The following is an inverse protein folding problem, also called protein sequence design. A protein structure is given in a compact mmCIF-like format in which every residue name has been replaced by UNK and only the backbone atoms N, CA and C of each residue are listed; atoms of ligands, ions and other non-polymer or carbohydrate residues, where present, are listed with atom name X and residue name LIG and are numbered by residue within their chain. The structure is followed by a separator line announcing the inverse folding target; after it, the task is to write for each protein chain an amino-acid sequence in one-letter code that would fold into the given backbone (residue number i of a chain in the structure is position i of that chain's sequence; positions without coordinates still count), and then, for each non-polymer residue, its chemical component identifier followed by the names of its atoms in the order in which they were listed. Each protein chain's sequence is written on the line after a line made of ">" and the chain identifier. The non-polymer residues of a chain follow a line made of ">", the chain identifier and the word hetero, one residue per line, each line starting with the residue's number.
data_IF_965590614947
#
_entry.id   IF_965590614947
#
_cell.length_a   1.000
_cell.length_b   1.000
_cell.length_c   1.000
_cell.angle_alpha   90.00
_cell.angle_beta   90.00
_cell.angle_gamma   90.00
#
_symmetry.space_group_name_H-M   'P 1'
#
loop_
_entity.id
_entity.type
_entity.pdbx_description
1 polymer ?
#
# COMPACT_ATOMS: atom_id res chain seq x y z
N UNK A 1 0.46 -13.86 -2.54
CA UNK A 1 -0.63 -13.37 -2.82
C UNK A 1 -1.69 -13.33 -1.88
N UNK A 2 -2.60 -12.96 -1.55
CA UNK A 2 -3.72 -12.89 -1.28
C UNK A 2 -4.53 -13.91 -2.73
N UNK A 3 -5.54 -14.59 -1.91
CA UNK A 3 -6.31 -15.44 -2.92
C UNK A 3 -7.30 -14.26 -3.25
N UNK A 4 -8.25 -14.46 -4.43
CA UNK A 4 -9.33 -13.76 -4.80
C UNK A 4 -10.55 -14.59 -4.02
N UNK A 5 -11.77 -13.94 -3.69
CA UNK A 5 -12.68 -14.24 -3.06
C UNK A 5 -12.50 -14.62 -1.26
N UNK A 6 -11.65 -14.44 -1.12
CA UNK A 6 -11.36 -14.31 0.40
C UNK A 6 -11.27 -13.43 1.08
N UNK A 7 -12.78 -13.67 2.10
CA UNK A 7 -12.94 -12.62 3.24
C UNK A 7 -11.99 -12.12 4.12
N UNK A 8 -11.80 -11.00 4.37
CA UNK A 8 -11.48 -10.43 5.33
C UNK A 8 -11.83 -9.42 6.20
N UNK A 9 -11.70 -9.49 7.48
CA UNK A 9 -12.50 -8.99 8.42
C UNK A 9 -11.51 -8.32 9.76
N UNK A 10 -11.26 -7.96 9.74
CA UNK A 10 -9.60 -7.51 11.17
C UNK A 10 -9.70 -5.52 11.51
N UNK A 11 -9.31 -5.48 12.85
CA UNK A 11 -9.54 -4.46 13.06
C UNK A 11 -7.75 -4.20 13.70
N UNK A 12 -7.94 -2.56 13.50
CA UNK A 12 -6.40 -2.24 14.10
C UNK A 12 -6.27 -2.04 15.96
N UNK A 13 -6.25 -3.15 16.23
CA UNK A 13 -5.54 -2.86 17.74
C UNK A 13 -4.69 -1.88 18.73
N UNK A 14 -4.97 -0.99 19.90
CA UNK A 14 -3.72 -0.07 20.57
C UNK A 14 -3.18 1.21 19.19
N UNK A 15 -2.10 0.90 19.38
CA UNK A 15 -0.87 1.81 18.43
C UNK A 15 -0.26 1.27 17.39
N UNK A 16 -0.30 2.10 16.39
CA UNK A 16 0.66 1.67 15.04
C UNK A 16 2.26 1.89 16.07
N UNK A 17 3.08 0.47 15.80
CA UNK A 17 4.56 1.18 15.92
C UNK A 17 5.44 0.31 15.37
N UNK A 18 6.55 1.60 15.25
CA UNK A 18 7.44 1.13 14.20
C UNK A 18 8.47 0.12 14.26
N UNK A 19 8.04 -0.84 12.78
CA UNK A 19 8.68 -2.17 13.30
C UNK A 19 10.26 -2.45 13.21
N UNK A 20 10.85 -0.82 13.21
CA UNK A 20 12.60 -1.42 13.21
C UNK A 20 13.45 -1.24 12.27
N UNK A 21 14.39 -1.95 11.95
CA UNK A 21 15.65 -1.84 10.78
C UNK A 21 15.94 -3.55 10.56
N UNK A 22 15.92 -3.61 9.30
CA UNK A 22 16.09 -4.95 8.18
C UNK A 22 17.71 -4.94 8.65
N UNK A 23 18.26 -5.71 9.14
CA UNK A 23 19.37 -5.95 9.04
C UNK A 23 20.37 -7.60 8.45
N UNK A 24 20.93 -7.70 7.78
CA UNK A 24 21.49 -9.19 7.55
C UNK A 24 20.61 -10.64 7.78
N UNK A 25 19.71 -9.99 7.13
CA UNK A 25 18.76 -11.27 7.12
C UNK A 25 17.72 -11.19 8.29
N UNK A 26 18.03 -10.31 9.02
CA UNK A 26 16.65 -10.14 10.70
C UNK A 26 16.22 -8.71 10.47
N UNK A 27 14.94 -8.71 11.60
CA UNK A 27 14.39 -7.18 11.70
C UNK A 27 15.31 -7.28 12.65
N UNK A 28 15.35 -5.83 13.53
CA UNK A 28 16.33 -5.38 14.58
C UNK A 28 14.55 -4.25 15.19
N UNK A 29 14.29 -4.90 16.42
CA UNK A 29 12.97 -4.29 16.92
C UNK A 29 13.37 -2.42 17.04
N UNK A 30 12.60 -1.79 17.15
CA UNK A 30 12.82 -0.31 16.99
C UNK A 30 13.10 -0.30 18.41
N UNK A 31 13.94 0.86 19.24
CA UNK A 31 14.70 0.38 20.36
C UNK A 31 13.48 1.97 21.11
N UNK A 32 13.00 2.70 20.75
CA UNK A 32 12.28 3.76 21.05
C UNK A 32 10.84 3.58 21.10
N UNK A 33 10.07 2.06 20.81
CA UNK A 33 8.53 1.68 20.04
C UNK A 33 8.08 2.79 19.58
N UNK A 34 8.57 3.78 18.68
CA UNK A 34 7.86 4.87 18.14
C UNK A 34 6.44 4.70 17.52
N UNK A 35 5.91 5.72 18.12
CA UNK A 35 4.48 5.03 17.52
C UNK A 35 4.15 6.30 15.71
N UNK A 36 3.65 5.18 15.06
CA UNK A 36 3.25 5.84 13.58
C UNK A 36 2.02 6.37 13.44
N UNK A 37 2.13 7.22 12.21
CA UNK A 37 1.04 8.05 11.63
C UNK A 37 0.37 6.66 10.80
N UNK A 38 -0.84 6.43 11.83
CA UNK A 38 -1.73 5.43 10.45
C UNK A 38 -2.16 5.71 9.56
N UNK A 39 -1.86 7.04 8.97
CA UNK A 39 -2.31 7.64 7.08
C UNK A 39 -1.09 6.76 6.63
N UNK A 40 -0.02 7.27 7.38
CA UNK A 40 1.49 6.98 6.45
C UNK A 40 1.30 5.68 5.85
N UNK A 41 2.11 5.45 4.89
CA UNK A 41 2.54 4.19 4.19
C UNK A 41 3.94 3.56 4.77
N UNK A 42 4.48 4.24 5.57
CA UNK A 42 5.65 3.78 6.13
C UNK A 42 5.36 3.34 7.14
N UNK A 43 6.45 2.28 7.65
CA UNK A 43 5.98 1.21 8.66
C UNK A 43 7.47 1.86 9.96
N UNK A 44 8.40 2.59 9.36
CA UNK A 44 9.63 3.05 10.13
C UNK A 44 9.51 4.06 10.28
N UNK A 45 10.09 4.38 11.98
CA UNK A 45 10.04 5.85 12.04
C UNK A 45 11.34 6.74 11.55
N UNK A 46 11.89 7.86 11.58
CA UNK A 46 12.52 9.00 10.92
C UNK A 46 14.20 8.05 11.32
N UNK A 47 14.55 7.72 12.29
CA UNK A 47 16.20 7.05 12.22
C UNK A 47 16.20 5.53 12.32
N UNK A 48 14.93 4.90 12.04
CA UNK A 48 14.91 3.22 11.84
C UNK A 48 15.09 3.36 10.02
N UNK A 49 14.64 4.86 9.90
CA UNK A 49 14.37 4.63 8.24
C UNK A 49 15.57 4.97 7.76
N UNK A 50 16.47 5.67 8.26
CA UNK A 50 17.93 6.61 8.18
C UNK A 50 18.96 5.18 8.01
N UNK A 51 18.42 4.24 9.05
CA UNK A 51 19.49 3.06 9.17
C UNK A 51 18.84 1.88 8.37
N UNK A 52 17.94 1.79 7.65
CA UNK A 52 17.25 0.38 6.99
C UNK A 52 17.76 0.89 5.54
N UNK A 53 19.14 0.30 5.17
CA UNK A 53 19.53 0.22 3.96
C UNK A 53 18.84 -0.47 2.92
N UNK A 54 18.57 -1.23 3.58
CA UNK A 54 17.85 -2.81 2.50
C UNK A 54 16.77 -2.44 1.40
N UNK A 55 16.50 -0.94 1.55
CA UNK A 55 14.93 -0.81 1.00
C UNK A 55 15.73 -0.01 -0.38
N UNK A 56 16.78 0.12 -0.58
CA UNK A 56 17.23 0.84 -1.66
C UNK A 56 18.50 -0.21 -2.07
N UNK A 57 18.76 -0.14 -3.34
CA UNK A 57 19.98 -0.64 -4.19
C UNK A 57 20.68 0.22 -4.37
N UNK A 58 20.66 1.55 -4.29
CA UNK A 58 21.89 2.02 -4.30
C UNK A 58 22.28 2.28 -3.03
N UNK A 59 21.73 2.43 -1.95
CA UNK A 59 22.27 2.66 -0.45
C UNK A 59 22.97 1.01 0.11
N UNK A 60 22.42 -0.07 -0.39
CA UNK A 60 22.48 -1.18 0.24
C UNK A 60 24.09 -2.32 -0.41
N UNK A 61 24.44 -1.49 -2.02
CA UNK A 61 25.24 -1.84 -2.74
C UNK A 61 26.44 -1.19 -2.73
N UNK A 62 27.68 -1.70 -2.92
CA UNK A 62 29.02 -1.60 -2.40
C UNK A 62 29.41 -1.34 -4.53
N UNK A 63 30.20 -0.45 -4.78
CA UNK A 63 30.51 -0.58 -6.40
C UNK A 63 30.82 -1.34 -7.00
N UNK A 64 32.10 -2.62 -6.29
CA UNK A 64 31.97 -3.37 -6.21
C UNK A 64 31.50 -5.40 -6.10
N UNK A 65 30.12 -4.56 -5.85
CA UNK A 65 29.19 -5.83 -5.68
C UNK A 65 29.34 -7.03 -7.13
N UNK A 66 29.74 -8.07 -6.14
CA UNK A 66 30.35 -9.39 -7.66
C UNK A 66 28.83 -10.07 -8.09
N UNK A 67 27.66 -9.75 -7.43
CA UNK A 67 26.59 -10.13 -8.08
C UNK A 67 26.48 -9.34 -9.68
N UNK A 68 25.69 -10.33 -10.49
CA UNK A 68 25.06 -9.79 -11.88
C UNK A 68 24.07 -8.92 -11.21
N UNK A 69 23.03 -7.96 -12.22
CA UNK A 69 22.27 -7.10 -11.85
C UNK A 69 21.69 -7.44 -13.48
N UNK A 70 20.31 -6.94 -13.58
CA UNK A 70 19.60 -7.03 -14.67
C UNK A 70 18.56 -5.23 -14.49
N UNK A 71 18.77 -4.84 -16.41
CA UNK A 71 17.88 -3.41 -16.01
C UNK A 71 16.82 -4.24 -16.76
N UNK A 72 15.83 -3.23 -16.27
CA UNK A 72 14.66 -3.68 -16.62
C UNK A 72 13.55 -2.28 -16.97
N UNK A 73 12.98 -2.25 -18.34
CA UNK A 73 11.96 -1.61 -18.22
C UNK A 73 10.32 -2.26 -17.65
N UNK A 74 9.35 -1.37 -17.15
CA UNK A 74 8.40 -1.68 -16.36
C UNK A 74 6.98 -0.90 -16.83
N UNK A 75 6.21 -1.81 -17.24
CA UNK A 75 5.41 -0.46 -17.45
C UNK A 75 3.96 -1.02 -16.34
N UNK A 76 3.22 0.30 -16.30
CA UNK A 76 2.52 0.44 -15.55
C UNK A 76 1.25 0.58 -15.55
N UNK A 77 1.08 1.31 -16.99
CA UNK A 77 -0.32 2.15 -17.56
C UNK A 77 0.46 2.68 -18.55
N UNK A 78 -0.45 3.31 -19.58
CA UNK A 78 -0.06 4.33 -21.05
C UNK A 78 0.85 5.50 -20.59
N UNK A 79 1.54 5.50 -21.31
CA UNK A 79 2.76 6.62 -20.78
C UNK A 79 3.61 6.27 -19.37
N UNK A 80 3.08 5.19 -18.74
CA UNK A 80 3.78 5.06 -17.41
C UNK A 80 5.08 3.73 -17.37
N UNK A 81 5.81 4.23 -18.46
CA UNK A 81 7.24 3.05 -18.54
C UNK A 81 8.23 3.93 -17.32
N UNK A 82 8.74 2.72 -16.43
CA UNK A 82 9.74 3.36 -16.15
C UNK A 82 10.87 2.23 -16.12
N UNK A 83 12.49 2.92 -16.39
CA UNK A 83 13.65 1.86 -16.32
C UNK A 83 13.57 1.29 -14.59
N UNK A 84 14.36 0.78 -14.16
CA UNK A 84 14.72 0.18 -13.14
C UNK A 84 16.32 -1.21 -12.89
N UNK A 85 16.69 -1.36 -11.70
CA UNK A 85 17.54 -2.17 -11.82
C UNK A 85 17.52 -3.25 -10.99
N UNK A 86 17.63 -4.49 -10.83
CA UNK A 86 17.62 -5.23 -9.75
C UNK A 86 18.64 -6.40 -9.73
N UNK A 87 19.31 -7.15 -8.51
CA UNK A 87 19.98 -7.94 -8.55
C UNK A 87 19.19 -9.43 -9.34
N UNK A 88 20.22 -10.09 -10.04
CA UNK A 88 19.71 -10.75 -11.00
C UNK A 88 19.13 -11.95 -10.32
N UNK A 89 19.63 -12.34 -8.97
CA UNK A 89 18.92 -13.42 -7.73
C UNK A 89 17.25 -12.97 -7.52
N UNK A 90 17.51 -11.89 -7.44
CA UNK A 90 15.83 -11.16 -7.14
C UNK A 90 14.36 -11.70 -8.47
N UNK A 91 15.60 -11.83 -10.09
CA UNK A 91 14.63 -11.52 -10.69
C UNK A 91 13.46 -10.84 -11.07
N UNK A 92 11.88 -11.49 -11.87
CA UNK A 92 11.06 -10.71 -11.28
C UNK A 92 10.26 -10.83 -10.23
N UNK A 93 10.56 -11.08 -9.17
CA UNK A 93 9.70 -10.61 -8.07
C UNK A 93 9.80 -9.27 -7.58
N UNK A 94 10.96 -8.24 -7.96
CA UNK A 94 10.88 -6.72 -7.77
C UNK A 94 9.98 -6.12 -8.20
N UNK A 95 9.60 -7.28 -9.73
CA UNK A 95 8.64 -6.34 -10.31
C UNK A 95 6.78 -6.83 -10.47
N UNK A 96 7.04 -7.46 -9.64
CA UNK A 96 5.94 -8.33 -8.98
C UNK A 96 5.30 -7.28 -7.98
N UNK A 97 6.57 -7.32 -6.95
CA UNK A 97 6.07 -6.44 -5.63
C UNK A 97 5.80 -4.70 -6.50
N UNK A 98 6.38 -4.23 -7.45
CA UNK A 98 6.53 -2.92 -7.34
C UNK A 98 4.64 -3.34 -8.26
N UNK A 99 4.12 -3.88 -8.58
CA UNK A 99 3.00 -4.04 -9.32
C UNK A 99 2.88 -3.40 -10.52
N UNK A 100 4.21 -4.22 -10.95
CA UNK A 100 4.55 -3.50 -12.96
C UNK A 100 3.41 -4.45 -13.46
N UNK A 101 2.62 -4.09 -14.48
CA UNK A 101 1.49 -4.61 -15.37
C UNK A 101 2.24 -5.50 -16.33
N UNK A 102 3.72 -5.15 -17.13
CA UNK A 102 4.45 -5.87 -17.62
C UNK A 102 5.52 -5.27 -17.50
N UNK A 103 6.52 -5.94 -18.27
CA UNK A 103 8.33 -5.89 -18.24
C UNK A 103 8.51 -5.97 -19.17
N UNK A 104 10.19 -5.57 -19.10
CA UNK A 104 10.84 -6.47 -20.26
C UNK A 104 12.39 -6.07 -19.57
N UNK A 105 13.19 -7.08 -20.09
CA UNK A 105 14.94 -6.83 -20.02
C UNK A 105 15.37 -6.46 -20.97
N UNK A 106 16.46 -5.50 -20.36
CA UNK A 106 16.84 -4.81 -21.39
C UNK A 106 18.38 -5.06 -21.73
N UNK A 107 19.04 -5.49 -20.11
CA UNK A 107 20.53 -5.98 -20.00
C UNK A 107 20.50 -6.83 -18.91
N UNK A 108 22.23 -7.15 -19.08
CA UNK A 108 22.67 -7.98 -17.85
C UNK A 108 24.02 -7.52 -17.66
N UNK A 109 24.51 -7.32 -16.17
CA UNK A 109 25.88 -7.42 -16.35
C UNK A 109 25.79 -6.60 -14.73
N UNK A 110 27.02 -6.09 -14.64
CA UNK A 110 27.73 -5.87 -13.14
C UNK A 110 26.76 -4.63 -12.99
N UNK A 111 26.64 -4.40 -11.39
CA UNK A 111 26.15 -3.38 -10.89
C UNK A 111 26.28 -2.05 -11.53
N UNK A 112 27.59 -1.29 -11.80
CA UNK A 112 27.77 0.12 -12.24
C UNK A 112 27.32 -0.11 -13.63
N UNK A 113 27.28 -1.27 -14.49
CA UNK A 113 26.86 -1.13 -15.99
C UNK A 113 25.63 -0.87 -15.54
N UNK A 114 25.00 -1.53 -15.02
CA UNK A 114 23.32 -1.65 -14.62
C UNK A 114 23.36 0.30 -14.21
N UNK A 115 23.67 1.00 -13.43
CA UNK A 115 23.54 2.41 -13.08
C UNK A 115 23.96 2.95 -13.98
N UNK A 116 25.30 3.05 -15.10
CA UNK A 116 25.11 3.62 -16.18
C UNK A 116 24.05 3.38 -16.92
N UNK A 117 23.33 2.57 -17.28
CA UNK A 117 22.56 2.03 -18.38
C UNK A 117 21.46 3.02 -18.12
N UNK A 118 20.82 2.87 -16.56
CA UNK A 118 19.35 3.37 -15.76
C UNK A 118 20.07 4.81 -15.92
N UNK A 119 20.99 5.48 -15.60
CA UNK A 119 21.15 6.62 -16.07
C UNK A 119 21.34 7.42 -17.49
N UNK A 120 21.80 6.49 -18.18
CA UNK A 120 21.67 6.93 -19.75
C UNK A 120 20.45 7.20 -20.07
N UNK A 121 19.16 5.84 -20.14
CA UNK A 121 18.10 6.38 -20.21
C UNK A 121 17.04 7.31 -19.56
N UNK A 122 17.73 7.51 -18.47
CA UNK A 122 16.70 8.74 -17.82
C UNK A 122 17.25 10.02 -18.46
N UNK A 123 18.76 10.11 -19.21
CA UNK A 123 18.86 11.33 -19.24
C UNK A 123 18.42 11.36 -20.79
N UNK A 124 18.66 10.13 -21.64
CA UNK A 124 18.50 10.56 -23.30
C UNK A 124 16.74 9.82 -23.57
N UNK A 125 16.10 9.21 -22.87
CA UNK A 125 15.00 8.93 -23.38
C UNK A 125 14.07 9.81 -22.40
N UNK A 126 14.37 10.32 -21.09
CA UNK A 126 13.62 11.21 -20.56
C UNK A 126 12.85 9.73 -19.39
N UNK A 127 13.29 8.38 -19.06
CA UNK A 127 12.33 7.52 -18.66
C UNK A 127 12.64 7.42 -16.97
N UNK A 128 11.68 7.74 -16.66
CA UNK A 128 11.74 8.36 -15.22
C UNK A 128 11.94 6.78 -14.48
N UNK A 129 12.44 6.67 -13.11
CA UNK A 129 13.03 5.55 -12.16
C UNK A 129 11.71 5.07 -11.41
N UNK A 130 10.84 5.94 -11.11
CA UNK A 130 9.93 6.39 -10.35
C UNK A 130 8.31 7.02 -10.27
N UNK A 131 7.08 6.70 -10.04
CA UNK A 131 5.65 7.30 -10.55
C UNK A 131 4.96 7.17 -9.25
N UNK A 132 4.33 8.23 -9.36
CA UNK A 132 3.28 8.74 -7.85
C UNK A 132 1.95 7.37 -7.91
N UNK A 133 2.07 6.67 -6.68
CA UNK A 133 1.67 5.69 -7.06
C UNK A 133 -0.22 5.41 -7.32
N UNK A 134 -0.85 7.02 -6.98
CA UNK A 134 -2.17 7.46 -7.44
C UNK A 134 -1.96 7.46 -9.10
N UNK A 135 -0.98 7.50 -9.83
CA UNK A 135 -1.10 7.30 -11.30
C UNK A 135 -1.06 6.09 -11.27
N UNK A 136 -0.50 5.10 -10.96
CA UNK A 136 -0.62 3.82 -11.04
C UNK A 136 -1.96 3.15 -11.13
N UNK A 137 -2.59 2.86 -9.75
CA UNK A 137 -3.75 2.57 -9.66
C UNK A 137 -4.56 3.51 -10.94
N UNK A 138 -4.90 4.83 -11.04
CA UNK A 138 -6.04 5.12 -12.15
C UNK A 138 -5.86 4.28 -13.39
N UNK A 139 -4.51 4.30 -13.68
CA UNK A 139 -4.18 3.28 -14.84
C UNK A 139 -4.82 1.96 -15.01
N UNK A 140 -4.22 1.43 -13.85
CA UNK A 140 -5.22 -0.03 -13.65
C UNK A 140 -6.85 -0.01 -13.93
N UNK A 141 -7.36 0.86 -13.86
CA UNK A 141 -8.25 0.68 -13.99
C UNK A 141 -9.10 0.95 -15.66
N UNK A 142 -8.13 1.66 -16.53
CA UNK A 142 -8.39 1.58 -17.59
C UNK A 142 -6.95 1.23 -18.62
N UNK A 143 -7.08 -0.28 -18.19
CA UNK A 143 -5.31 -0.16 -19.10
C UNK A 143 -5.62 -1.07 -21.02
N UNK A 144 -5.13 -0.18 -21.45
CA UNK A 144 -5.27 -0.90 -22.79
C UNK A 144 -5.11 -2.37 -23.28
N UNK A 145 -5.57 -3.30 -24.29
CA UNK A 145 -5.15 -4.69 -24.74
C UNK A 145 -3.79 -4.83 -24.42
N UNK A 146 -3.71 -6.14 -24.27
CA UNK A 146 -2.07 -6.52 -24.19
C UNK A 146 -1.38 -6.32 -25.16
N UNK A 147 -1.98 -6.18 -27.00
CA UNK A 147 -0.94 -6.05 -27.92
C UNK A 147 -0.40 -4.67 -27.59
N UNK A 148 -1.17 -3.69 -27.20
CA UNK A 148 -0.65 -2.03 -26.99
C UNK A 148 0.15 -2.19 -25.89
N UNK A 149 -0.01 -2.59 -25.25
CA UNK A 149 0.80 -2.43 -24.21
C UNK A 149 2.29 -3.18 -24.47
N UNK A 150 2.33 -4.11 -24.87
CA UNK A 150 3.69 -5.13 -25.53
C UNK A 150 4.19 -3.87 -26.58
N UNK A 151 3.62 -3.08 -27.73
CA UNK A 151 3.73 -2.65 -28.52
C UNK A 151 4.61 -1.10 -27.87
N UNK A 152 4.18 -0.63 -26.97
CA UNK A 152 4.60 0.58 -26.13
C UNK A 152 5.73 0.30 -25.17
N UNK A 153 5.89 -1.26 -25.16
CA UNK A 153 7.23 -1.36 -24.03
C UNK A 153 8.31 -1.61 -25.19
N UNK A 154 8.07 -2.42 -26.46
CA UNK A 154 8.63 -2.92 -27.15
C UNK A 154 9.29 -1.73 -28.02
N UNK A 155 8.92 -0.49 -28.55
CA UNK A 155 9.13 0.86 -29.00
C UNK A 155 10.31 1.36 -27.97
N UNK A 156 10.11 1.58 -26.84
CA UNK A 156 10.88 1.92 -25.57
C UNK A 156 12.12 0.81 -25.83
N UNK A 157 12.13 -0.27 -25.44
CA UNK A 157 12.66 -1.37 -25.89
C UNK A 157 14.08 -1.14 -26.66
N UNK A 158 13.56 -0.84 -28.11
CA UNK A 158 14.40 -0.76 -29.76
C UNK A 158 14.70 0.31 -29.12
N UNK A 159 14.17 1.58 -28.85
CA UNK A 159 15.16 3.25 -28.67
C UNK A 159 16.09 2.81 -27.84
N UNK A 160 16.03 2.26 -26.62
CA UNK A 160 16.89 2.06 -25.55
C UNK A 160 18.44 1.54 -26.34
N UNK A 161 17.87 0.40 -27.01
CA UNK A 161 19.21 -0.42 -27.19
C UNK A 161 19.85 0.07 -28.46
N UNK A 162 19.02 1.10 -29.52
CA UNK A 162 19.93 2.44 -30.55
C UNK A 162 20.77 3.11 -29.85
N UNK A 163 20.72 3.35 -28.33
CA UNK A 163 21.18 4.61 -27.60
C UNK A 163 22.84 4.90 -27.84
N UNK A 164 23.26 4.89 -28.39
CA UNK A 164 24.98 5.25 -28.26
C UNK A 164 25.12 5.53 -26.47
N UNK A 165 26.60 4.93 -26.20
CA UNK A 165 27.17 4.74 -24.85
C UNK A 165 26.37 4.19 -24.29
N UNK A 166 26.08 2.93 -24.98
CA UNK A 166 25.16 1.47 -23.55
C UNK A 166 26.56 1.00 -23.56
N UNK A 167 26.84 0.61 -21.92
CA UNK A 167 27.99 -0.01 -21.29
C UNK A 167 28.08 -0.99 -22.19
N UNK A 168 29.85 -1.63 -21.85
CA UNK A 168 30.09 -2.34 -23.03
C UNK A 168 29.99 -3.84 -22.04
N UNK A 169 30.08 -3.53 -20.70
CA UNK A 169 29.47 -4.63 -20.21
C UNK A 169 28.18 -5.56 -19.75
N UNK A 170 27.34 -4.53 -20.06
CA UNK A 170 26.32 -4.86 -20.15
C UNK A 170 25.65 -5.41 -21.00
N UNK A 171 25.08 -6.89 -21.20
CA UNK A 171 24.77 -7.80 -22.42
C UNK A 171 23.64 -7.03 -22.79
N UNK A 172 23.29 -6.81 -23.73
CA UNK A 172 22.24 -6.32 -24.36
C UNK A 172 20.83 -7.96 -24.06
N UNK A 173 19.85 -8.19 -23.69
CA UNK A 173 18.53 -9.19 -24.08
C UNK A 173 17.39 -8.71 -24.98
N UNK A 174 17.53 -9.32 -25.83
CA UNK A 174 16.11 -9.33 -26.80
C UNK A 174 14.96 -9.43 -25.89
N UNK A 175 14.01 -8.52 -26.73
CA UNK A 175 12.87 -8.26 -26.50
C UNK A 175 11.91 -9.33 -26.33
N UNK A 176 11.52 -9.39 -25.02
CA UNK A 176 10.57 -10.52 -24.80
C UNK A 176 9.64 -9.66 -23.53
N UNK A 177 8.42 -9.67 -23.80
CA UNK A 177 7.90 -9.23 -22.89
C UNK A 177 6.85 -10.11 -22.06
N UNK A 178 6.66 -9.94 -20.83
CA UNK A 178 6.02 -10.61 -19.50
C UNK A 178 5.13 -9.82 -18.51
N UNK A 179 3.65 -10.34 -19.00
CA UNK A 179 2.01 -9.66 -18.93
C UNK A 179 2.10 -10.35 -17.57
N UNK A 180 1.81 -9.50 -16.76
CA UNK A 180 1.17 -9.94 -15.38
C UNK A 180 0.03 -9.53 -15.24
N UNK A 181 -1.11 -9.63 -16.25
CA UNK A 181 -2.49 -9.61 -16.12
C UNK A 181 -3.28 -10.45 -15.06
N UNK A 182 -2.94 -11.94 -16.18
CA UNK A 182 -3.21 -12.94 -15.33
C UNK A 182 -2.79 -13.53 -13.78
N UNK A 183 -1.38 -13.20 -13.28
CA UNK A 183 -0.82 -13.14 -12.58
C UNK A 183 -1.39 -12.16 -10.93
N UNK A 184 -1.86 -11.15 -11.40
CA UNK A 184 -2.43 -10.09 -10.82
C UNK A 184 -3.94 -10.34 -10.82
N UNK A 185 -4.72 -10.62 -12.02
CA UNK A 185 -5.97 -10.76 -12.11
C UNK A 185 -7.02 -9.42 -12.49
N UNK A 186 -5.87 -8.76 -13.06
CA UNK A 186 -6.01 -7.39 -13.55
C UNK A 186 -7.58 -7.22 -14.33
N UNK A 187 -7.94 -7.95 -14.46
CA UNK A 187 -9.23 -7.65 -15.09
C UNK A 187 -10.66 -7.71 -14.37
N UNK A 188 -10.06 -8.04 -12.37
CA UNK A 188 -11.13 -7.91 -11.66
C UNK A 188 -11.07 -6.54 -10.93
N UNK A 189 -10.22 -5.54 -11.56
CA UNK A 189 -10.12 -4.21 -11.34
C UNK A 189 -11.26 -3.29 -11.93
N UNK A 190 -12.37 -2.94 -11.25
CA UNK A 190 -13.35 -1.84 -11.89
C UNK A 190 -12.67 -0.38 -12.33
N UNK A 191 -13.27 -0.17 -13.51
CA UNK A 191 -12.98 1.51 -13.71
C UNK A 191 -12.75 2.56 -12.94
N UNK A 192 -13.95 2.44 -11.70
CA UNK A 192 -13.65 3.21 -10.08
C UNK A 192 -13.44 2.69 -9.25
N UNK A 193 -12.69 2.54 -8.93
CA UNK A 193 -11.80 2.29 -7.43
C UNK A 193 -11.68 3.31 -5.77
N UNK A 194 -12.56 3.26 -5.09
CA UNK A 194 -12.01 4.19 -3.86
C UNK A 194 -10.73 3.90 -3.47
N UNK A 195 -10.24 4.63 -2.39
CA UNK A 195 -9.25 4.59 -1.64
C UNK A 195 -9.60 4.55 -0.58
N UNK A 196 -9.00 3.40 0.72
CA UNK A 196 -8.63 3.25 1.67
C UNK A 196 -7.95 4.12 2.49
N UNK A 197 -8.71 5.15 3.54
CA UNK A 197 -8.14 5.88 4.01
C UNK A 197 -6.93 5.37 5.25
N UNK A 198 -6.37 6.49 6.17
CA UNK A 198 -5.57 5.81 7.31
C UNK A 198 -6.85 5.33 7.95
N UNK A 199 -5.61 4.31 8.90
CA UNK A 199 -6.07 3.43 10.50
C UNK A 199 -6.15 4.37 11.39
N UNK A 200 -6.81 4.21 12.81
CA UNK A 200 -6.84 4.51 13.68
C UNK A 200 -7.23 3.28 14.63
N UNK A 201 -7.15 3.13 15.90
CA UNK A 201 -7.03 2.12 16.95
C UNK A 201 -9.08 2.20 16.76
N UNK A 202 -8.84 0.57 16.81
CA UNK A 202 -10.33 0.12 16.11
C UNK A 202 -11.16 0.53 15.30
N UNK A 203 -10.27 0.91 14.15
CA UNK A 203 -10.85 1.31 12.88
C UNK A 203 -10.82 -0.46 12.31
N UNK A 204 -12.06 -1.10 11.53
CA UNK A 204 -12.14 -2.17 11.01
C UNK A 204 -12.25 -1.83 9.60
N UNK A 205 -11.64 -3.25 8.85
CA UNK A 205 -11.67 -3.32 7.39
C UNK A 205 -12.34 -4.64 7.35
N UNK A 206 -13.55 -4.59 6.88
CA UNK A 206 -14.50 -5.91 6.33
C UNK A 206 -14.58 -5.73 4.71
N UNK A 207 -14.18 -6.73 3.76
CA UNK A 207 -14.06 -7.30 2.56
C UNK A 207 -13.91 -7.98 1.64
N UNK A 208 -14.59 -8.30 0.25
CA UNK A 208 -13.87 -9.66 -0.08
C UNK A 208 -12.61 -9.19 -0.69
N UNK A 209 -11.87 -9.80 -1.15
CA UNK A 209 -10.40 -9.65 -1.82
C UNK A 209 -11.16 -10.02 -3.00
N UNK A 210 -10.62 -8.68 -4.25
CA UNK A 210 -10.81 -8.99 -5.69
C UNK A 210 -9.48 -9.70 -6.11
N UNK A 211 -8.56 -9.03 -6.09
CA UNK A 211 -6.94 -8.81 -6.10
C UNK A 211 -5.73 -8.32 -5.41
N UNK A 212 -4.74 -9.01 -5.86
CA UNK A 212 -3.78 -7.55 -5.07
C UNK A 212 -2.97 -7.70 -5.87
N UNK A 213 -2.10 -6.53 -6.11
CA UNK A 213 -1.16 -5.83 -7.20
C UNK A 213 -0.28 -5.08 -6.27
N UNK A 214 1.53 -5.76 -6.11
CA UNK A 214 2.17 -4.84 -5.72
C UNK A 214 1.65 -4.97 -4.14
N UNK A 215 1.83 -3.78 -3.60
CA UNK A 215 1.12 -3.84 -2.34
C UNK A 215 -0.28 -2.83 -2.01
N UNK A 216 -0.97 -2.82 -2.70
CA UNK A 216 -2.18 -3.25 -3.32
C UNK A 216 -2.78 -4.30 -2.86
N UNK A 217 -3.77 -3.96 -2.37
CA UNK A 217 -5.13 -4.91 -1.95
C UNK A 217 -6.82 -4.01 -2.69
N UNK A 218 -7.06 -4.79 -3.42
CA UNK A 218 -8.39 -4.32 -4.15
C UNK A 218 -9.42 -5.55 -2.91
N UNK A 219 -10.81 -4.56 -2.62
CA UNK A 219 -11.80 -5.48 -1.75
C UNK A 219 -13.04 -4.84 -2.20
N UNK A 220 -13.70 -5.48 -2.38
CA UNK A 220 -15.34 -5.21 -2.31
C UNK A 220 -16.08 -5.23 -1.14
N UNK A 221 -15.84 -3.89 -0.93
CA UNK A 221 -16.73 -3.63 0.72
C UNK A 221 -18.14 -4.39 1.12
N UNK A 222 -18.29 -4.67 2.14
CA UNK A 222 -19.13 -5.41 2.91
C UNK A 222 -20.04 -4.08 2.73
N UNK A 223 -21.30 -4.02 2.40
CA UNK A 223 -22.39 -3.50 2.77
C UNK A 223 -23.06 -3.47 4.01
N UNK A 224 -23.73 -2.51 4.78
CA UNK A 224 -24.48 -3.11 5.72
C UNK A 224 -25.96 -3.21 5.17
N UNK A 225 -26.00 -4.36 5.44
CA UNK A 225 -27.41 -4.66 4.89
C UNK A 225 -28.02 -4.34 5.51
N UNK A 226 -29.47 -3.43 6.00
CA UNK A 226 -30.40 -3.60 6.66
C UNK A 226 -30.89 -5.11 6.89
N UNK A 227 -30.78 -5.32 8.54
CA UNK A 227 -31.34 -6.67 8.82
C UNK A 227 -32.17 -7.28 8.00
N UNK A 228 -32.02 -8.13 7.13
CA UNK A 228 -33.51 -9.59 6.99
C UNK A 228 -32.76 -10.19 8.33
N UNK A 229 -33.98 -10.01 9.56
CA UNK A 229 -34.00 -11.41 10.56
C UNK A 229 -34.82 -12.31 10.09
N UNK A 230 -33.17 -13.55 9.80
CA UNK A 230 -33.55 -14.82 9.95
C UNK A 230 -34.25 -14.83 11.07
N UNK A 231 -35.66 -15.27 11.11
CA UNK A 231 -36.01 -15.49 12.48
C UNK A 231 -35.91 -17.52 12.53
N UNK A 232 -34.72 -17.52 13.56
CA UNK A 232 -34.45 -19.12 14.18
C UNK A 232 -35.68 -19.29 14.65
N UNK A 233 -36.86 -20.53 13.68
CA UNK A 233 -37.59 -21.30 14.37
C UNK A 233 -36.65 -21.91 15.81
N UNK A 234 -37.44 -21.84 16.47
CA UNK A 234 -36.87 -22.62 17.99
C UNK A 234 -37.72 -23.79 18.03
N UNK A 235 -37.08 -25.02 18.20
CA UNK A 235 -37.31 -26.21 18.50
C UNK A 235 -37.07 -26.27 20.67
N UNK A 236 -38.58 -26.32 21.17
CA UNK A 236 -38.37 -26.52 22.46
C UNK A 236 -38.37 -27.72 22.63
N UNK A 237 -37.36 -28.00 24.28
CA UNK A 237 -37.64 -28.76 24.77
C UNK A 237 -37.97 -28.42 26.46
N UNK A 238 -38.99 -28.99 26.79
CA UNK A 238 -39.27 -28.81 28.11
C UNK A 238 -38.38 -29.27 29.37
N UNK A 239 -38.30 -28.65 30.56
CA UNK A 239 -37.73 -29.22 31.44
C UNK A 239 -37.47 -28.57 32.52
N UNK A 240 -38.39 -28.53 33.61
CA UNK A 240 -38.55 -28.03 35.46
C UNK A 240 -37.63 -28.43 36.20
N UNK A 241 -37.53 -27.40 36.96
CA UNK A 241 -36.71 -27.49 38.10
C UNK A 241 -36.66 -26.57 39.39
N UNK A 242 -37.25 -25.74 39.83
CA UNK A 242 -37.51 -25.28 41.17
C UNK A 242 -35.96 -25.26 41.89
N UNK A 243 -36.13 -24.12 42.75
CA UNK A 243 -35.30 -23.86 44.40
C UNK A 243 -34.97 -22.82 44.28
N UNK A 244 -35.35 -21.91 44.63
CA UNK A 244 -35.23 -21.27 46.69
C UNK A 244 -34.12 -20.50 46.78
N UNK A 245 -34.55 -19.23 47.27
CA UNK A 245 -33.58 -18.41 48.13
C UNK A 245 -32.11 -18.00 48.24
N UNK A 246 -32.03 -16.69 48.84
CA UNK A 246 -32.12 -15.85 49.19
C UNK A 246 -31.34 -14.62 50.36
N UNK A 247 -31.36 -13.59 50.31
CA UNK A 247 -30.86 -12.66 50.92
C UNK A 247 -30.04 -11.89 50.53
N UNK A 248 -30.21 -10.33 49.99
CA UNK A 248 -30.57 -9.11 51.48
C UNK A 248 -28.93 -8.71 52.01
N UNK A 249 -28.75 -7.44 51.67
CA UNK A 249 -28.49 -6.31 52.44
C UNK A 249 -27.00 -5.88 52.13
N UNK A 250 -27.46 -4.52 51.75
CA UNK A 250 -27.28 -2.66 52.32
C UNK A 250 -25.71 -2.36 52.39
N UNK A 251 -25.14 -1.24 52.33
CA UNK A 251 -25.27 -0.65 52.27
C UNK A 251 -23.85 0.62 52.26
N UNK A 252 -23.94 1.48 52.19
CA UNK A 252 -23.10 2.55 52.65
C UNK A 252 -21.88 3.15 51.65
N UNK A 253 -22.07 4.10 51.13
CA UNK A 253 -21.00 5.44 51.94
C UNK A 253 -20.21 6.40 50.45
N UNK A 254 -21.18 7.92 51.18
CA UNK A 254 -21.26 8.86 50.30
C UNK A 254 -19.75 9.45 50.40
N UNK A 255 -19.16 10.69 49.62
CA UNK A 255 -18.10 10.85 49.57
C UNK A 255 -18.09 12.17 48.81
N UNK A 256 -18.69 13.43 48.68
CA UNK A 256 -18.66 14.53 48.21
C UNK A 256 -17.34 15.38 48.38
N UNK A 257 -16.52 16.05 47.66
CA UNK A 257 -15.86 17.24 48.10
C UNK A 257 -15.71 17.99 46.60
N UNK A 258 -16.37 19.37 46.91
CA UNK A 258 -16.72 20.29 46.14
C UNK A 258 -15.09 21.12 45.69
N UNK A 259 -14.96 21.88 44.83
CA UNK A 259 -14.25 22.59 44.87
C UNK A 259 -13.96 23.79 43.73
N UNK A 260 -14.34 24.83 43.64
CA UNK A 260 -14.88 25.95 42.44
C UNK A 260 -13.91 25.96 41.44
N UNK A 261 -14.18 26.61 40.45
CA UNK A 261 -13.36 27.67 39.32
C UNK A 261 -13.15 28.94 40.02
N UNK A 262 -13.10 30.38 39.20
CA UNK A 262 -12.98 29.64 37.44
C UNK A 262 -11.94 30.89 36.95
N UNK A 263 -12.01 31.07 35.40
CA UNK A 263 -11.41 32.48 34.82
C UNK A 263 -10.77 31.96 33.66
N UNK A 264 -10.70 31.93 32.36
CA UNK A 264 -11.27 33.14 31.58
C UNK A 264 -10.15 33.07 30.38
N UNK A 265 -10.85 33.03 28.96
CA UNK A 265 -9.68 33.59 27.79
C UNK A 265 -10.48 32.73 26.60
N UNK A 266 -11.24 33.48 25.98
CA UNK A 266 -12.10 33.29 24.20
C UNK A 266 -10.17 33.72 23.67
N UNK A 267 -10.90 32.59 22.82
CA UNK A 267 -9.86 32.54 21.30
C UNK A 267 -10.60 31.48 20.30
N UNK A 268 -11.56 32.77 19.82
CA UNK A 268 -12.48 31.67 18.39
C UNK A 268 -11.10 31.28 17.52
N UNK A 269 -10.95 29.85 17.28
CA UNK A 269 -10.40 30.03 15.78
C UNK A 269 -10.99 29.56 15.39
N UNK A 270 -11.93 29.44 14.09
CA UNK A 270 -12.73 28.59 12.80
C UNK A 270 -12.12 27.93 12.16
N UNK A 271 -12.10 26.48 12.72
CA UNK A 271 -11.36 25.10 12.32
C UNK A 271 -12.63 24.96 11.22
N UNK A 272 -12.24 24.92 9.68
CA UNK A 272 -12.70 24.61 8.92
C UNK A 272 -12.62 23.13 8.87
N UNK A 273 -13.35 22.34 9.36
CA UNK A 273 -13.64 20.77 9.33
C UNK A 273 -13.76 20.25 8.04
N UNK A 274 -12.90 19.39 7.86
CA UNK A 274 -13.17 18.38 6.46
C UNK A 274 -14.66 17.66 6.43
N UNK A 275 -15.67 18.21 5.51
CA UNK A 275 -17.19 17.80 4.81
C UNK A 275 -16.43 16.35 4.62
N UNK A 276 -16.95 15.33 5.29
CA UNK A 276 -16.81 14.19 5.14
C UNK A 276 -18.21 13.95 4.31
N UNK A 277 -18.09 13.35 3.18
CA UNK A 277 -19.26 12.88 2.03
C UNK A 277 -19.14 11.32 2.92
N UNK A 278 -20.10 10.79 3.67
CA UNK A 278 -20.26 9.83 3.47
C UNK A 278 -20.88 9.07 2.54
N UNK A 279 -20.31 8.68 1.46
CA UNK A 279 -21.46 7.69 0.94
C UNK A 279 -22.29 6.40 1.23
N UNK A 280 -23.33 6.47 0.97
CA UNK A 280 -24.33 5.15 1.60
C UNK A 280 -24.46 4.77 0.45
N UNK A 281 -24.05 3.50 1.17
CA UNK A 281 -24.50 2.18 0.50
C UNK A 281 -24.39 2.16 -1.19
N UNK A 282 -23.40 0.78 -1.44
CA UNK A 282 -23.17 0.03 -2.14
C UNK A 282 -22.12 -0.46 -2.61
N UNK A 283 -22.20 -1.94 -2.30
CA UNK A 283 -20.56 -2.33 -2.18
C UNK A 283 -19.47 -2.13 -3.17
N UNK A 284 -18.67 -0.79 -3.40
CA UNK A 284 -18.17 -0.28 -3.97
C UNK A 284 -16.91 -1.45 -3.62
N UNK A 285 -16.00 -1.18 -4.80
CA UNK A 285 -14.67 -1.48 -4.64
C UNK A 285 -13.41 -0.68 -4.40
N UNK A 286 -12.96 -0.60 -3.25
CA UNK A 286 -11.98 -0.17 -2.46
C UNK A 286 -10.41 -0.20 -2.81
N UNK A 287 -8.92 0.01 -2.51
CA UNK A 287 -7.64 -0.28 -2.51
C UNK A 287 -7.57 0.35 -1.66
N UNK A 288 -6.43 -0.79 -0.97
CA UNK A 288 -5.34 0.03 0.32
C UNK A 288 -4.34 -0.93 0.22
N UNK A 289 -3.35 0.16 0.68
CA UNK A 289 -2.35 -0.31 0.37
C UNK A 289 -1.44 -1.24 1.88
N UNK A 290 -1.52 -2.49 1.57
CA UNK A 290 -1.27 -3.29 3.13
C UNK A 290 -0.02 -2.76 3.85
N UNK A 291 1.08 -2.05 2.97
CA UNK A 291 2.30 -1.43 4.01
C UNK A 291 1.32 -0.58 5.20
N UNK A 292 0.48 -0.06 5.01
CA UNK A 292 -0.41 1.14 6.15
C UNK A 292 -0.65 -0.49 7.30
N UNK A 293 -1.14 -1.73 6.75
CA UNK A 293 -0.99 -2.60 8.01
C UNK A 293 0.12 -2.47 9.00
N UNK A 294 1.61 -2.79 8.17
CA UNK A 294 2.10 -2.89 9.29
C UNK A 294 2.41 -1.79 10.72
N UNK A 295 2.52 -2.48 11.34
CA UNK A 295 3.01 -1.97 12.85
C UNK A 295 1.94 -1.82 13.76
N UNK A 296 1.11 -2.35 12.76
CA UNK A 296 -0.67 -2.47 13.65
C UNK A 296 -0.60 -4.00 14.49
N UNK A 297 -1.06 -3.86 15.48
CA UNK A 297 -1.70 -5.58 15.72
C UNK A 297 -3.26 -5.51 15.27
N UNK A 298 -3.51 -6.67 14.85
CA UNK A 298 -4.03 -7.10 13.96
C UNK A 298 -5.40 -7.42 14.87
N UNK A 299 -6.43 -7.44 15.28
CA UNK A 299 -7.32 -8.35 15.87
C UNK A 299 -8.61 -8.84 14.67
N UNK A 300 -9.20 -9.62 15.40
CA UNK A 300 -10.79 -10.04 14.65
C UNK A 300 -11.74 -9.14 14.72
N UNK A 301 -12.45 -8.54 13.31
CA UNK A 301 -13.39 -7.66 13.18
C UNK A 301 -14.74 -7.90 13.81
N UNK A 302 -14.95 -7.02 14.59
CA UNK A 302 -16.42 -7.00 15.59
C UNK A 302 -17.69 -6.96 14.37
N UNK A 303 -17.71 -5.82 13.90
CA UNK A 303 -18.33 -5.69 13.37
C UNK A 303 -18.28 -6.28 11.46
N UNK A 304 -19.34 -5.80 10.70
CA UNK A 304 -19.63 -6.09 9.85
C UNK A 304 -19.56 -5.57 8.13
N UNK A 305 -18.49 -4.23 8.73
CA UNK A 305 -18.68 -3.08 7.75
C UNK A 305 -17.31 -2.15 7.98
N UNK A 306 -16.80 -1.90 6.55
CA UNK A 306 -15.41 -1.18 6.92
C UNK A 306 -15.67 0.29 7.25
N UNK A 307 -15.05 0.42 8.76
CA UNK A 307 -15.14 1.83 8.99
C UNK A 307 -14.05 2.77 9.12
N UNK A 308 -12.88 2.10 8.28
CA UNK A 308 -11.60 3.53 7.55
C UNK A 308 -12.53 4.13 6.67
N UNK A 309 -11.94 5.82 6.53
CA UNK A 309 -12.83 6.13 5.52
C UNK A 309 -12.72 5.92 4.14
N UNK A 310 -13.39 6.33 3.70
CA UNK A 310 -12.98 5.98 1.99
C UNK A 310 -13.29 6.87 1.37
N UNK A 311 -12.63 7.39 0.51
CA UNK A 311 -12.32 8.21 -0.50
C UNK A 311 -12.20 7.95 -2.08
N UNK A 312 -12.96 8.82 -3.08
CA UNK A 312 -13.51 8.70 -3.98
C UNK A 312 -12.01 8.62 -4.69
N UNK A 313 -11.39 8.50 -5.82
CA UNK A 313 -10.40 8.45 -6.22
C UNK A 313 -10.50 9.87 -7.50
N UNK A 314 -10.94 10.91 -7.51
CA UNK A 314 -11.39 11.97 -8.73
C UNK A 314 -10.41 11.71 -9.75
N UNK A 315 -10.48 11.87 -11.33
CA UNK A 315 -9.71 12.58 -11.88
C UNK A 315 -9.30 13.55 -11.84
N UNK A 316 -7.79 13.96 -11.90
CA UNK A 316 -7.41 15.14 -11.12
C UNK A 316 -6.29 14.93 -9.63
N UNK A 317 -6.43 14.26 -9.02
CA UNK A 317 -5.78 14.08 -7.89
C UNK A 317 -4.15 13.56 -7.54
N UNK A 318 -3.75 13.41 -8.99
CA UNK A 318 -2.11 13.16 -9.66
C UNK A 318 -1.19 14.66 -9.62
N UNK A 319 -1.98 15.90 -9.58
CA UNK A 319 -1.33 17.17 -10.04
C UNK A 319 -0.66 17.59 -8.82
N UNK A 320 -1.09 17.28 -7.83
CA UNK A 320 -0.57 18.19 -6.44
C UNK A 320 0.01 17.63 -5.72
N UNK A 321 0.65 16.06 -5.72
CA UNK A 321 1.46 15.94 -5.22
C UNK A 321 3.29 16.22 -5.95
N UNK A 322 3.14 16.65 -7.30
CA UNK A 322 4.38 16.95 -8.11
C UNK A 322 4.92 17.98 -7.37
N UNK A 323 4.55 18.99 -6.71
CA UNK A 323 4.78 20.24 -6.29
C UNK A 323 5.84 20.08 -4.96
N UNK A 324 6.06 19.25 -4.74
CA UNK A 324 6.40 18.66 -3.08
C UNK A 324 7.24 18.47 -3.03
N UNK A 325 8.33 18.12 -3.19
CA UNK A 325 9.55 17.27 -3.57
C UNK A 325 10.85 18.45 -4.39
N UNK A 326 10.85 19.87 -3.33
CA UNK A 326 11.94 20.65 -3.46
C UNK A 326 13.30 19.53 -3.55
N UNK A 327 14.01 20.84 -4.54
CA UNK A 327 15.34 21.08 -4.46
C UNK A 327 16.25 19.74 -3.70
N UNK A 328 17.19 18.70 -4.42
CA UNK A 328 18.09 18.45 -3.17
C UNK A 328 19.18 18.99 -3.87
N UNK A 329 19.71 20.12 -3.42
CA UNK A 329 20.94 21.11 -3.84
C UNK A 329 21.81 20.08 -3.58
N UNK A 330 22.68 19.64 -4.94
CA UNK A 330 24.33 18.91 -5.09
C UNK A 330 25.44 19.47 -3.73
N UNK A 331 25.69 18.50 -3.45
CA UNK A 331 26.91 18.51 -2.83
C UNK A 331 27.72 17.27 -2.95
N UNK A 332 28.87 17.85 -3.45
CA UNK A 332 30.10 16.96 -4.33
C UNK A 332 30.33 15.39 -3.83
#
# INVERSE_FOLDING_TARGET
>A
MLPAGKVLAFAAQGERRCLGVWRAGRRLVCPYGAVLDGASARDQCARCAQLDRSRSVAADTMADDPRPYGVYLAYFGPGLLKVGITAAERGPARLVEQGAVAYAWLGRGPLMAARRAEALLGSALAVPDRFAKAAKRAARGALPPVPDRVAELEQLHCAAQELAGWPETLQPVEFACADHTELFGLDRIPGEVAELGGMTAGAEIVGEVLTGVGSDVYLRLATGGEGEGAAAEGAGAEGAGSGRDGGSSRAGGAGRVSGAGPVGGEGQARGSGPVGVAGRGGGGVAVIDARMLSGWVLGAAVGRVTTVPVRAVGPGAGERDAEGTGRQEGLF
#
